data_IF_551225412280
#
_entry.id   IF_551225412280
#
_cell.length_a   1.000
_cell.length_b   1.000
_cell.length_c   1.000
_cell.angle_alpha   90.00
_cell.angle_beta   90.00
_cell.angle_gamma   90.00
#
_symmetry.space_group_name_H-M   'P 1'
#
loop_
_entity.id
_entity.type
_entity.pdbx_description
1 polymer ?
#
# COMPACT_ATOMS: atom_id res chain seq x y z
N UNK A 1 -27.37 -9.56 0.77
CA UNK A 1 -26.28 -9.36 -0.50
C UNK A 1 -27.11 -8.54 -1.23
N UNK A 2 -27.97 -8.28 -1.46
CA UNK A 2 -28.62 -7.26 -2.57
C UNK A 2 -28.46 -5.99 -2.51
N UNK A 3 -28.54 -5.59 -1.13
CA UNK A 3 -28.48 -4.58 -0.33
C UNK A 3 -27.18 -3.40 -0.03
N UNK A 4 -26.43 -4.30 -0.86
CA UNK A 4 -24.72 -4.11 -1.14
C UNK A 4 -23.94 -4.12 -2.79
N UNK A 5 -24.82 -5.11 -3.26
CA UNK A 5 -23.85 -5.44 -4.66
C UNK A 5 -25.48 -5.63 -5.61
N UNK A 6 -25.30 -5.46 -6.32
CA UNK A 6 -26.55 -5.59 -7.73
C UNK A 6 -26.48 -6.95 -8.48
N UNK A 7 -27.06 -7.25 -9.45
CA UNK A 7 -27.40 -8.36 -9.69
C UNK A 7 -25.82 -8.64 -10.99
N UNK A 8 -25.40 -7.61 -11.52
CA UNK A 8 -24.30 -7.17 -11.96
C UNK A 8 -23.40 -7.45 -11.42
N UNK A 9 -23.31 -7.22 -10.29
CA UNK A 9 -21.76 -7.27 -9.45
C UNK A 9 -21.39 -6.01 -8.89
N UNK A 10 -22.10 -4.96 -9.58
CA UNK A 10 -21.80 -3.48 -9.10
C UNK A 10 -22.12 -3.23 -7.96
N UNK A 11 -21.89 -1.92 -7.28
CA UNK A 11 -21.99 -2.28 -5.88
C UNK A 11 -23.52 -1.14 -5.84
N UNK A 12 -24.09 -1.49 -4.80
CA UNK A 12 -25.30 -0.74 -4.58
C UNK A 12 -25.42 0.50 -3.95
N UNK A 13 -25.95 1.59 -3.78
CA UNK A 13 -26.24 2.78 -3.20
C UNK A 13 -25.76 2.68 -1.95
N UNK A 14 -26.84 1.37 -0.98
CA UNK A 14 -25.46 1.67 0.54
C UNK A 14 -24.42 0.82 0.29
N UNK A 15 -23.77 0.11 -0.42
CA UNK A 15 -22.84 -0.63 -0.05
C UNK A 15 -21.92 0.37 -0.78
N UNK A 16 -21.76 1.37 -1.66
CA UNK A 16 -20.97 2.12 -2.02
C UNK A 16 -20.46 3.83 -0.75
N UNK A 17 -21.99 4.16 -0.36
CA UNK A 17 -21.67 4.47 1.12
C UNK A 17 -20.64 4.05 2.23
N UNK A 18 -20.37 2.93 2.11
CA UNK A 18 -19.85 1.99 3.43
C UNK A 18 -18.75 2.01 2.75
N UNK A 19 -18.21 1.80 1.69
CA UNK A 19 -16.63 1.52 0.83
C UNK A 19 -16.51 3.24 0.90
N UNK A 20 -17.05 4.41 1.04
CA UNK A 20 -16.80 4.93 0.98
C UNK A 20 -16.39 6.10 2.68
N UNK A 21 -16.61 5.82 3.62
CA UNK A 21 -15.97 6.02 4.95
C UNK A 21 -15.25 4.76 5.05
N UNK A 22 -15.22 3.14 4.65
CA UNK A 22 -14.25 2.60 4.60
C UNK A 22 -12.48 3.22 4.15
N UNK A 23 -13.01 3.72 2.78
CA UNK A 23 -11.70 4.77 2.26
C UNK A 23 -11.13 5.49 3.04
N UNK A 24 -11.88 6.46 3.65
CA UNK A 24 -11.69 7.68 4.03
C UNK A 24 -10.97 7.48 5.58
N UNK A 25 -11.35 5.87 6.83
CA UNK A 25 -10.84 5.53 7.42
C UNK A 25 -9.80 4.86 7.32
N UNK A 26 -9.51 3.95 6.04
CA UNK A 26 -7.90 3.37 5.40
C UNK A 26 -7.26 4.70 4.96
N UNK A 27 -7.40 5.52 4.61
CA UNK A 27 -6.80 6.67 4.36
C UNK A 27 -6.33 6.97 5.25
N UNK A 28 -6.63 7.33 6.57
CA UNK A 28 -6.41 8.39 7.46
C UNK A 28 -5.58 7.16 8.43
N UNK A 29 -5.54 5.85 8.15
CA UNK A 29 -4.88 5.01 8.66
C UNK A 29 -3.70 4.65 7.96
N UNK A 30 -3.05 4.76 6.67
CA UNK A 30 -1.92 5.16 5.44
C UNK A 30 -1.78 6.46 5.83
N UNK A 31 -2.28 7.48 6.49
CA UNK A 31 -1.62 8.99 6.63
C UNK A 31 -1.08 8.85 8.51
N UNK A 32 -1.81 8.21 9.10
CA UNK A 32 -1.02 7.37 10.49
C UNK A 32 0.33 6.50 10.11
N UNK A 33 0.70 5.57 9.62
CA UNK A 33 1.40 5.23 9.48
C UNK A 33 1.97 5.43 8.77
N UNK A 34 2.61 6.42 7.43
CA UNK A 34 3.48 6.56 6.48
C UNK A 34 4.03 8.34 7.57
N UNK A 35 3.27 8.88 8.27
CA UNK A 35 3.48 10.08 8.84
C UNK A 35 3.60 10.59 10.40
N UNK A 36 3.57 9.67 10.84
CA UNK A 36 4.03 9.40 12.17
C UNK A 36 5.46 9.66 12.71
N UNK A 37 6.05 9.93 13.47
CA UNK A 37 7.18 10.79 13.66
C UNK A 37 8.09 9.32 14.50
N UNK A 38 9.06 9.06 14.00
CA UNK A 38 9.78 7.79 14.17
C UNK A 38 10.09 7.66 16.05
N UNK A 39 10.22 8.95 16.68
CA UNK A 39 10.28 9.13 17.76
C UNK A 39 8.84 8.74 18.87
N UNK A 40 8.21 8.54 18.21
CA UNK A 40 6.76 7.67 18.79
C UNK A 40 7.01 6.33 19.12
N UNK A 41 7.94 5.75 18.41
CA UNK A 41 8.19 4.14 18.59
C UNK A 41 9.38 3.89 19.44
N UNK A 42 9.39 4.14 20.55
CA UNK A 42 10.66 3.92 21.33
C UNK A 42 10.70 2.93 21.56
N UNK A 43 12.31 2.43 21.36
CA UNK A 43 12.87 1.31 21.25
C UNK A 43 12.90 0.63 20.07
N UNK A 44 12.10 1.20 18.44
CA UNK A 44 13.04 0.38 17.58
C UNK A 44 14.24 1.37 17.33
N UNK A 45 15.29 0.54 17.23
CA UNK A 45 16.37 0.68 16.13
C UNK A 45 16.46 1.60 15.43
N UNK A 46 17.52 2.98 15.24
CA UNK A 46 17.03 3.66 14.02
C UNK A 46 17.52 2.49 12.65
N UNK A 47 16.62 2.32 11.95
CA UNK A 47 16.73 1.41 10.82
C UNK A 47 18.18 0.82 10.45
N UNK A 48 19.52 0.77 11.05
CA UNK A 48 20.32 0.60 9.99
C UNK A 48 20.40 -0.58 9.33
N UNK A 49 19.16 -0.30 7.73
CA UNK A 49 19.33 -0.93 6.81
C UNK A 49 20.85 -1.24 6.25
N UNK A 50 21.22 -1.91 5.76
CA UNK A 50 22.61 -1.74 4.55
C UNK A 50 22.00 -1.23 3.52
N UNK A 51 22.95 0.01 3.33
CA UNK A 51 22.66 0.59 1.95
C UNK A 51 21.93 1.65 1.82
N UNK A 52 21.35 2.29 3.37
CA UNK A 52 20.94 3.70 3.90
C UNK A 52 21.80 5.22 3.18
N UNK A 53 21.77 5.88 2.70
CA UNK A 53 21.98 7.10 2.65
C UNK A 53 21.98 7.95 3.83
N UNK A 54 22.54 9.05 4.36
CA UNK A 54 22.12 10.00 5.04
C UNK A 54 23.04 11.13 4.08
N UNK A 55 21.91 12.19 4.00
CA UNK A 55 22.27 13.15 3.49
C UNK A 55 21.73 14.49 4.04
N UNK A 56 22.57 14.89 5.37
CA UNK A 56 22.56 15.88 6.57
C UNK A 56 21.46 15.36 7.29
N UNK A 57 20.22 15.53 7.84
CA UNK A 57 19.40 15.06 8.22
C UNK A 57 18.18 14.08 7.65
N UNK A 58 18.47 13.46 6.84
CA UNK A 58 17.72 12.88 5.35
C UNK A 58 18.03 11.33 5.14
N UNK A 59 17.59 10.32 5.71
CA UNK A 59 17.80 9.03 5.65
C UNK A 59 17.40 8.80 4.07
N UNK A 60 17.82 8.09 3.12
CA UNK A 60 17.28 7.34 1.69
C UNK A 60 17.88 6.01 1.78
N UNK A 61 17.45 5.07 1.48
CA UNK A 61 17.37 3.87 0.42
C UNK A 61 16.96 3.72 -0.89
N UNK A 62 17.91 3.76 -1.29
CA UNK A 62 17.58 4.39 -3.18
C UNK A 62 17.89 2.88 -4.02
N UNK A 63 18.29 1.92 -3.05
CA UNK A 63 19.00 0.61 -4.02
C UNK A 63 17.85 0.06 -4.10
N UNK A 64 17.22 -0.33 -4.93
CA UNK A 64 16.20 -1.49 -5.65
C UNK A 64 16.71 -2.98 -5.06
N UNK A 65 15.06 -3.18 -4.79
CA UNK A 65 15.53 -5.01 -4.00
C UNK A 65 16.62 -4.56 -2.94
N UNK A 66 16.95 -3.82 -1.93
CA UNK A 66 17.90 -3.99 -0.78
C UNK A 66 17.78 -4.85 0.07
N UNK A 67 16.68 -5.62 -0.06
CA UNK A 67 16.63 -6.87 1.20
C UNK A 67 17.37 -8.28 0.23
N UNK A 68 17.23 -8.19 -0.94
CA UNK A 68 17.99 -9.39 -1.93
C UNK A 68 19.20 -8.93 -1.90
N UNK A 69 19.56 -7.53 -2.66
CA UNK A 69 21.27 -7.23 -2.74
C UNK A 69 21.81 -6.94 -1.74
N UNK A 70 21.71 -6.35 -0.65
CA UNK A 70 22.17 -6.69 0.71
C UNK A 70 21.75 -7.71 1.88
N UNK A 71 20.52 -7.94 1.80
CA UNK A 71 20.34 -8.60 3.06
C UNK A 71 21.32 -9.62 3.59
N UNK A 72 22.09 -10.63 3.43
CA UNK A 72 23.59 -11.18 3.51
C UNK A 72 24.07 -9.74 4.43
N UNK A 73 24.37 -8.78 4.30
CA UNK A 73 25.01 -8.00 5.47
C UNK A 73 24.07 -7.49 6.28
N UNK A 74 22.53 -7.59 6.65
CA UNK A 74 22.20 -7.32 7.88
C UNK A 74 22.71 -8.30 9.17
N UNK A 75 22.68 -6.97 9.87
CA UNK A 75 23.83 -6.98 11.41
C UNK A 75 23.02 -8.33 12.37
N UNK A 76 22.08 -8.65 12.14
CA UNK A 76 21.22 -9.84 12.04
C UNK A 76 20.75 -10.92 11.36
N UNK A 77 19.97 -11.83 11.97
CA UNK A 77 18.54 -12.61 11.08
C UNK A 77 17.55 -11.92 11.42
N UNK A 78 17.10 -11.21 12.53
CA UNK A 78 16.18 -10.53 13.12
C UNK A 78 15.88 -9.54 12.13
N UNK A 79 16.92 -8.76 12.09
CA UNK A 79 16.75 -7.18 10.97
C UNK A 79 16.65 -7.85 9.74
N UNK A 80 16.93 -8.84 9.27
CA UNK A 80 16.69 -9.01 8.01
C UNK A 80 14.82 -9.70 8.00
N UNK A 81 14.80 -10.28 8.81
CA UNK A 81 13.41 -11.00 8.88
C UNK A 81 12.33 -9.76 8.88
N UNK A 82 12.64 -9.17 10.00
CA UNK A 82 11.71 -7.50 9.85
C UNK A 82 12.14 -6.37 8.78
N UNK A 83 13.04 -6.59 8.07
CA UNK A 83 13.42 -6.31 6.30
C UNK A 83 12.18 -6.91 5.33
N UNK A 84 12.33 -8.10 5.40
CA UNK A 84 11.39 -8.70 4.88
C UNK A 84 10.02 -8.53 5.02
N UNK A 85 9.73 -8.79 6.32
CA UNK A 85 8.24 -8.55 6.62
C UNK A 85 7.75 -6.95 6.54
N UNK A 86 8.86 -5.95 6.31
CA UNK A 86 8.30 -4.83 6.14
C UNK A 86 8.06 -4.44 4.69
N UNK A 87 9.04 -5.05 3.97
CA UNK A 87 8.36 -4.97 2.08
C UNK A 87 7.31 -5.52 1.93
N UNK A 88 7.02 -7.17 2.56
CA UNK A 88 5.79 -7.86 2.95
C UNK A 88 4.41 -6.64 3.43
N UNK A 89 4.52 -6.14 4.19
CA UNK A 89 3.50 -5.33 4.81
C UNK A 89 3.42 -3.85 3.72
N UNK A 90 4.33 -3.41 2.86
CA UNK A 90 3.79 -2.39 2.27
C UNK A 90 3.68 -2.98 0.73
N UNK A 91 4.04 -4.13 0.72
CA UNK A 91 2.83 -4.71 -0.51
C UNK A 91 1.31 -4.69 -0.32
N UNK A 92 1.08 -4.76 1.00
CA UNK A 92 -0.68 -4.83 1.60
C UNK A 92 -0.90 -3.14 1.82
N UNK A 93 -0.04 -2.13 2.19
CA UNK A 93 -0.31 -0.88 2.52
C UNK A 93 -1.64 -0.50 1.47
N UNK A 94 -1.45 -0.27 0.48
CA UNK A 94 -1.81 0.48 -0.35
C UNK A 94 -3.65 -0.81 -1.39
N UNK A 95 -3.62 -2.37 -1.11
CA UNK A 95 -4.13 -2.77 -1.60
C UNK A 95 -5.50 -2.75 -0.85
N UNK A 96 -5.82 -2.55 0.04
CA UNK A 96 -7.55 -2.51 1.14
C UNK A 96 -7.67 -0.85 -0.34
N UNK A 97 -7.88 0.06 -0.52
CA UNK A 97 -7.75 1.61 -0.56
C UNK A 97 -8.00 1.17 -2.49
N UNK A 98 -7.19 0.39 -2.84
CA UNK A 98 -7.00 0.32 -4.28
C UNK A 98 -8.41 -0.82 -4.60
N UNK A 99 -8.52 -1.44 -3.86
CA UNK A 99 -9.68 -2.90 -3.52
C UNK A 99 -11.20 -2.37 -4.03
N UNK A 100 -11.13 -1.09 -2.84
CA UNK A 100 -12.23 -0.16 -2.63
C UNK A 100 -12.76 0.79 -3.70
N UNK A 101 -11.53 1.61 -4.55
CA UNK A 101 -11.59 2.43 -5.58
C UNK A 101 -12.13 1.26 -6.52
N UNK A 102 -11.56 0.22 -7.20
CA UNK A 102 -12.33 -0.36 -8.23
C UNK A 102 -13.50 -0.65 -8.18
N UNK A 103 -14.01 -0.96 -6.95
CA UNK A 103 -15.62 -0.99 -6.76
C UNK A 103 -16.33 0.57 -6.81
N UNK A 104 -15.56 1.46 -6.42
CA UNK A 104 -16.17 2.74 -6.51
C UNK A 104 -16.00 3.53 -7.95
N UNK A 105 -14.86 3.21 -8.39
CA UNK A 105 -14.56 3.89 -9.60
C UNK A 105 -14.40 3.40 -10.92
N UNK A 106 -14.74 3.21 -12.16
CA UNK A 106 -14.43 2.66 -13.20
C UNK A 106 -13.28 2.64 -14.23
N UNK A 107 -13.03 3.80 -13.81
CA UNK A 107 -11.64 4.15 -14.71
C UNK A 107 -10.08 3.74 -13.87
N UNK A 108 -10.43 3.26 -12.67
CA UNK A 108 -9.48 2.52 -11.81
C UNK A 108 -9.39 0.87 -12.70
N UNK A 109 -10.51 0.30 -13.23
CA UNK A 109 -10.74 -1.16 -13.63
C UNK A 109 -9.81 -1.58 -14.61
N UNK A 110 -8.69 -0.77 -14.73
CA UNK A 110 -7.71 -1.63 -16.42
C UNK A 110 -5.96 -1.76 -15.52
N UNK A 111 -5.44 -3.02 -15.54
CA UNK A 111 -4.17 -2.98 -14.99
C UNK A 111 -3.01 -1.82 -14.91
N UNK A 112 -2.58 -0.95 -16.63
CA UNK A 112 -2.31 0.40 -16.87
C UNK A 112 -2.31 1.21 -15.60
N UNK A 113 -4.10 1.25 -15.29
CA UNK A 113 -4.54 2.60 -14.61
C UNK A 113 -3.83 2.00 -13.39
N UNK A 114 -4.31 0.82 -12.88
CA UNK A 114 -3.70 0.40 -11.66
C UNK A 114 -2.05 0.49 -11.49
N UNK A 115 -1.56 -0.32 -12.43
CA UNK A 115 -0.09 0.18 -11.84
C UNK A 115 0.28 1.73 -12.06
N UNK A 116 -0.57 2.54 -13.09
CA UNK A 116 -0.19 4.15 -12.98
C UNK A 116 -0.56 4.42 -11.45
N UNK A 117 -1.84 4.95 -11.09
CA UNK A 117 -2.26 5.21 -9.69
C UNK A 117 -1.34 4.58 -8.67
N UNK A 118 -1.50 3.41 -8.52
CA UNK A 118 -1.03 2.86 -7.15
C UNK A 118 1.02 3.35 -7.25
N UNK A 119 1.48 3.40 -8.39
CA UNK A 119 2.33 4.05 -8.71
C UNK A 119 3.11 5.30 -7.98
N UNK A 120 1.85 6.73 -8.28
CA UNK A 120 1.65 7.80 -8.26
C UNK A 120 1.34 7.94 -6.54
N UNK A 121 0.64 7.16 -6.08
CA UNK A 121 0.44 6.86 -4.98
C UNK A 121 1.67 6.95 -4.00
N UNK A 122 2.12 5.82 -4.29
CA UNK A 122 3.69 5.41 -3.99
C UNK A 122 4.59 6.38 -3.29
N UNK A 123 4.50 7.17 -4.52
CA UNK A 123 5.90 8.32 -5.05
C UNK A 123 4.82 9.17 -4.16
N UNK A 124 3.86 9.56 -4.13
CA UNK A 124 3.00 10.96 -3.50
C UNK A 124 3.30 11.07 -1.95
N UNK A 125 3.38 9.85 -1.53
CA UNK A 125 3.76 8.88 0.16
C UNK A 125 5.17 9.07 0.13
N UNK A 126 6.24 8.77 -0.15
CA UNK A 126 7.56 8.74 -0.38
C UNK A 126 8.43 10.10 -0.53
N UNK A 127 7.49 11.13 -1.57
CA UNK A 127 8.22 12.75 -1.46
C UNK A 127 7.57 13.31 -0.80
N UNK A 128 6.23 12.72 0.01
CA UNK A 128 5.70 13.89 0.90
C UNK A 128 6.67 13.60 2.18
N UNK A 129 7.38 11.97 2.57
CA UNK A 129 7.88 11.85 3.75
C UNK A 129 9.46 12.66 3.83
N UNK A 130 9.77 12.59 2.59
CA UNK A 130 10.71 13.38 2.45
C UNK A 130 10.66 14.83 2.48
N UNK A 131 9.78 15.62 2.14
CA UNK A 131 9.07 17.52 2.34
C UNK A 131 9.36 16.73 4.00
N UNK A 132 8.54 15.83 4.50
CA UNK A 132 8.23 16.39 5.94
C UNK A 132 9.63 16.53 6.85
N UNK A 133 10.22 15.24 6.25
CA UNK A 133 11.57 15.32 7.40
C UNK A 133 12.79 16.28 6.70
N UNK A 134 12.36 16.86 5.61
CA UNK A 134 13.38 18.31 5.71
C UNK A 134 12.41 19.33 6.13
N UNK A 135 11.70 19.22 7.01
CA UNK A 135 10.73 20.12 7.55
C UNK A 135 11.10 19.93 8.59
N UNK A 136 10.82 19.36 9.38
CA UNK A 136 10.37 18.84 10.66
C UNK A 136 10.98 17.66 11.57
N UNK A 137 12.19 16.79 10.39
CA UNK A 137 12.94 15.96 11.18
C UNK A 137 11.83 14.65 12.01
N UNK A 138 11.20 14.44 11.07
CA UNK A 138 10.53 13.42 11.22
C UNK A 138 11.24 11.86 11.26
N UNK A 139 12.43 11.74 11.12
CA UNK A 139 13.30 10.45 11.34
C UNK A 139 12.86 9.76 10.15
N UNK A 140 12.30 9.92 9.15
CA UNK A 140 11.55 9.03 8.11
C UNK A 140 12.65 8.59 7.25
N UNK A 141 12.89 7.12 7.00
CA UNK A 141 13.68 6.79 5.47
C UNK A 141 12.64 6.62 4.62
N UNK A 142 13.00 7.45 3.27
CA UNK A 142 12.90 7.31 1.91
C UNK A 142 13.08 6.47 1.49
N UNK A 143 11.91 5.07 0.68
CA UNK A 143 12.87 3.94 0.02
C UNK A 143 12.18 3.69 -1.33
N UNK A 144 13.32 3.43 -2.23
CA UNK A 144 12.64 3.34 -3.48
C UNK A 144 11.81 1.96 -3.45
N UNK A 145 12.17 0.79 -2.69
CA UNK A 145 11.28 -0.25 -2.85
C UNK A 145 10.02 0.08 -2.56
N UNK A 146 9.50 0.84 -1.68
CA UNK A 146 7.62 1.15 -1.20
C UNK A 146 7.03 1.39 -2.51
N UNK A 147 8.28 2.08 -3.22
CA UNK A 147 7.20 2.14 -4.83
C UNK A 147 6.85 1.33 -5.82
N UNK A 148 7.75 0.26 -5.63
CA UNK A 148 7.15 -0.67 -6.63
C UNK A 148 6.70 -2.47 -5.90
N UNK A 149 6.75 -2.06 -3.87
CA UNK A 149 5.87 -3.12 -3.32
C UNK A 149 4.83 -2.21 -3.25
N UNK A 150 4.48 -0.91 -2.67
CA UNK A 150 2.77 -0.27 -2.83
C UNK A 150 2.31 -0.47 -4.81
N UNK A 151 3.05 -0.48 -5.58
CA UNK A 151 2.73 -1.00 -6.78
C UNK A 151 1.87 -2.22 -7.31
N UNK A 152 2.60 -3.33 -6.68
CA UNK A 152 2.12 -4.89 -6.74
C UNK A 152 1.30 -4.58 -5.96
N UNK A 153 1.28 -3.92 -4.77
CA UNK A 153 0.12 -4.05 -3.60
C UNK A 153 -1.51 -3.63 -4.62
N UNK A 154 -1.16 -3.02 -5.11
CA UNK A 154 -2.60 -2.39 -6.27
C UNK A 154 -2.82 -3.46 -7.59
N UNK A 155 -1.67 -4.27 -7.72
CA UNK A 155 -1.49 -5.29 -8.91
C UNK A 155 -2.59 -6.64 -8.19
N UNK A 156 -2.43 -6.31 -7.08
CA UNK A 156 -2.62 -7.81 -6.54
C UNK A 156 -4.52 -7.68 -6.08
N UNK A 157 -4.72 -6.32 -5.66
CA UNK A 157 -6.09 -6.05 -5.38
C UNK A 157 -6.82 -5.85 -6.94
N UNK A 158 -6.06 -5.41 -7.85
CA UNK A 158 -7.26 -5.66 -9.20
C UNK A 158 -7.39 -7.32 -9.55
N UNK A 159 -5.95 -8.16 -9.72
CA UNK A 159 -6.71 -9.39 -9.57
C UNK A 159 -7.41 -10.28 -8.52
N UNK A 160 -7.86 -9.33 -7.84
CA UNK A 160 -8.90 -10.01 -6.09
C UNK A 160 -9.91 -9.64 -6.79
N UNK A 161 -9.87 -8.31 -7.28
CA UNK A 161 -11.40 -7.69 -7.78
C UNK A 161 -11.97 -8.71 -9.08
N UNK A 162 -10.93 -9.12 -10.27
CA UNK A 162 -11.46 -10.03 -11.26
C UNK A 162 -12.29 -11.09 -10.43
N UNK A 163 -11.02 -11.48 -9.56
CA UNK A 163 -11.75 -12.95 -9.21
C UNK A 163 -12.96 -12.76 -8.46
N UNK A 164 -13.62 -11.95 -7.47
CA UNK A 164 -14.55 -11.44 -6.96
C UNK A 164 -15.50 -10.97 -7.98
N UNK A 165 -15.60 -10.67 -8.87
CA UNK A 165 -16.49 -10.28 -9.68
C UNK A 165 -17.01 -11.26 -10.58
N UNK A 166 -16.13 -12.43 -11.00
CA UNK A 166 -16.30 -13.77 -11.52
C UNK A 166 -16.62 -14.51 -10.61
N UNK A 167 -16.32 -14.74 -9.23
CA UNK A 167 -17.30 -15.48 -8.44
C UNK A 167 -18.58 -15.16 -8.40
N UNK A 168 -18.63 -13.65 -7.91
CA UNK A 168 -20.03 -12.99 -7.60
C UNK A 168 -21.07 -13.42 -8.84
N UNK A 169 -20.02 -13.11 -10.16
CA UNK A 169 -21.26 -13.81 -11.55
C UNK A 169 -21.99 -14.95 -11.56
N UNK A 170 -21.06 -15.99 -11.12
CA UNK A 170 -21.04 -17.32 -11.46
C UNK A 170 -22.62 -17.50 -10.38
N UNK A 171 -22.19 -17.47 -9.00
CA UNK A 171 -22.87 -17.42 -8.20
C UNK A 171 -23.97 -16.81 -8.23
N UNK A 172 -24.37 -15.74 -8.94
CA UNK A 172 -25.72 -15.14 -9.09
C UNK A 172 -26.66 -15.80 -10.27
N UNK A 173 -25.81 -16.14 -11.25
CA UNK A 173 -26.57 -17.03 -12.59
C UNK A 173 -26.96 -18.21 -11.65
N UNK A 174 -26.64 -19.10 -10.63
CA UNK A 174 -26.97 -20.50 -10.37
C UNK A 174 -28.64 -20.21 -9.02
N UNK A 175 -28.24 -18.85 -8.72
CA UNK A 175 -29.41 -18.47 -7.63
C UNK A 175 -30.61 -18.15 -8.94
N UNK A 176 -30.78 -17.93 -9.82
CA UNK A 176 -31.77 -17.72 -10.36
C UNK A 176 -32.94 -18.70 -10.85
N UNK A 177 -33.93 -19.01 -10.08
CA UNK A 177 -35.25 -20.22 -9.99
C UNK A 177 -35.30 -20.75 -11.81
#
# INVERSE_FOLDING_TARGET
MRHLFDESGQVAPLGRKILWWLCCLYTGFIVYLCFLPQGFYPGMPRFQLPGIIQIGRVYLLLIPFNTIVNGSQAGSLQDFILAVLQNFTNIFLLFPLVFAFLFLFEKWRSLRAIIRYSFLMSLFIETSQLVLDLLFDVGRVVEIDDLWTNTLGGVLAYFTYQLWIKAYQHWTKYQKP
#
